data_IF_977548907493
#
_entry.id   IF_977548907493
#
_cell.length_a   1.000
_cell.length_b   1.000
_cell.length_c   1.000
_cell.angle_alpha   90.00
_cell.angle_beta   90.00
_cell.angle_gamma   90.00
#
_symmetry.space_group_name_H-M   'P 1'
#
loop_
_entity.id
_entity.type
_entity.pdbx_description
1 polymer ?
#
# COMPACT_ATOMS: atom_id res chain seq x y z
N UNK A 1 -8.42 11.04 -3.67
CA UNK A 1 -8.12 10.82 -5.25
C UNK A 1 -8.51 11.99 -5.83
N UNK A 2 -10.38 12.05 -5.13
CA UNK A 2 -11.53 12.84 -6.12
C UNK A 2 -11.08 14.19 -6.16
N UNK A 3 -10.47 14.89 -4.78
CA UNK A 3 -10.61 16.05 -4.60
C UNK A 3 -8.99 16.41 -5.94
N UNK A 4 -7.99 16.47 -6.21
CA UNK A 4 -6.85 16.18 -6.42
C UNK A 4 -7.38 16.32 -7.92
N UNK A 5 -8.32 15.34 -8.55
CA UNK A 5 -8.71 15.19 -9.63
C UNK A 5 -9.70 16.20 -10.11
N UNK A 6 -10.57 16.61 -8.83
CA UNK A 6 -11.68 18.24 -9.37
C UNK A 6 -10.75 19.31 -9.88
N UNK A 7 -9.79 19.45 -8.68
CA UNK A 7 -8.83 20.58 -8.74
C UNK A 7 -8.02 20.28 -10.02
N UNK A 8 -7.96 19.86 -10.62
CA UNK A 8 -7.29 19.45 -12.01
C UNK A 8 -5.76 19.26 -12.24
N UNK A 9 -5.52 18.70 -10.81
CA UNK A 9 -4.08 18.01 -10.90
C UNK A 9 -3.96 16.76 -11.91
N UNK A 10 -2.53 16.60 -12.56
CA UNK A 10 -2.44 15.40 -13.11
C UNK A 10 -2.47 14.18 -12.40
N UNK A 11 -2.66 13.18 -12.74
CA UNK A 11 -3.02 11.94 -12.08
C UNK A 11 -2.49 10.65 -12.88
N UNK A 12 -2.24 10.17 -12.56
CA UNK A 12 -1.46 8.36 -13.18
C UNK A 12 -2.75 7.58 -12.51
N UNK A 13 -2.72 6.58 -13.30
CA UNK A 13 -3.61 5.05 -12.93
C UNK A 13 -2.95 3.92 -13.51
N UNK A 14 -2.79 2.78 -12.96
CA UNK A 14 -2.23 1.64 -13.31
C UNK A 14 -0.47 2.04 -13.36
N UNK A 15 -0.18 1.05 -14.43
CA UNK A 15 1.23 0.64 -14.80
C UNK A 15 1.65 1.97 -15.83
N UNK A 16 2.78 2.85 -15.41
CA UNK A 16 3.14 3.96 -15.93
C UNK A 16 4.33 3.56 -17.16
N UNK A 17 4.44 4.21 -18.46
CA UNK A 17 5.40 3.02 -19.15
C UNK A 17 7.00 3.59 -18.46
N UNK A 18 7.84 2.88 -19.26
CA UNK A 18 9.60 2.75 -19.20
C UNK A 18 9.84 3.84 -19.78
N UNK A 19 9.07 4.71 -20.99
CA UNK A 19 9.71 6.22 -21.04
C UNK A 19 9.34 7.23 -19.95
N UNK A 20 8.29 6.65 -19.45
CA UNK A 20 7.62 8.26 -18.40
C UNK A 20 9.23 8.88 -17.51
N UNK A 21 9.78 7.06 -16.31
CA UNK A 21 10.20 7.43 -15.55
C UNK A 21 11.67 6.95 -15.32
N UNK A 22 11.80 6.46 -16.70
CA UNK A 22 13.09 5.31 -16.92
C UNK A 22 12.91 3.65 -16.34
N UNK A 23 12.13 3.52 -15.93
CA UNK A 23 12.48 2.97 -14.83
C UNK A 23 12.07 1.33 -15.65
N UNK A 24 13.46 0.11 -15.41
CA UNK A 24 13.36 -0.57 -16.01
C UNK A 24 12.41 -1.84 -15.67
N UNK A 25 11.90 -2.07 -14.95
CA UNK A 25 10.70 -2.45 -14.46
C UNK A 25 9.77 -2.18 -15.33
N UNK A 26 8.72 -1.10 -15.71
CA UNK A 26 8.05 -0.53 -15.94
C UNK A 26 7.87 -1.47 -17.55
N UNK A 27 6.84 -1.53 -17.80
CA UNK A 27 6.34 -1.75 -19.18
C UNK A 27 6.47 -0.90 -20.36
N UNK A 28 6.33 -1.81 -21.32
CA UNK A 28 7.03 -0.27 -22.63
C UNK A 28 5.98 0.68 -23.25
N UNK A 29 4.65 0.33 -22.94
CA UNK A 29 3.16 0.59 -22.84
C UNK A 29 2.72 0.98 -21.33
N UNK A 30 1.93 1.95 -21.64
CA UNK A 30 1.11 2.12 -20.16
C UNK A 30 -0.26 1.21 -20.36
N UNK A 31 -0.58 0.86 -18.66
CA UNK A 31 -1.63 0.15 -18.36
C UNK A 31 -2.50 1.01 -17.48
N UNK A 32 -3.72 0.63 -17.45
CA UNK A 32 -4.41 1.58 -16.17
C UNK A 32 -5.73 0.13 -15.01
N UNK A 33 -4.88 -1.23 -15.36
CA UNK A 33 -4.97 -1.54 -14.50
C UNK A 33 -4.13 -1.82 -13.23
N UNK A 34 -4.72 -0.93 -12.00
CA UNK A 34 -3.90 -0.86 -10.71
C UNK A 34 -3.53 -2.12 -10.34
N UNK A 35 -2.96 -2.48 -9.27
CA UNK A 35 -2.74 -3.73 -8.20
C UNK A 35 -3.76 -4.52 -8.21
N UNK A 36 -3.91 -5.75 -8.19
CA UNK A 36 -5.26 -6.21 -7.34
C UNK A 36 -5.30 -6.09 -5.76
N UNK A 37 -7.08 -6.30 -5.85
CA UNK A 37 -7.80 -6.07 -4.33
C UNK A 37 -7.74 -6.90 -3.64
N UNK A 38 -7.77 -7.27 -2.40
CA UNK A 38 -7.57 -8.29 -1.77
C UNK A 38 -8.77 -8.79 -0.57
N UNK A 39 -9.30 -8.92 -0.16
CA UNK A 39 -10.66 -9.43 1.34
C UNK A 39 -9.49 -10.19 2.51
N UNK A 40 -8.97 -9.98 3.36
CA UNK A 40 -8.39 -10.70 4.49
C UNK A 40 -9.55 -11.21 5.19
N UNK A 41 -9.11 -12.22 5.96
CA UNK A 41 -10.52 -12.77 6.86
C UNK A 41 -9.60 -13.01 8.05
N UNK A 42 -10.37 -13.27 9.18
CA UNK A 42 -9.82 -13.94 10.10
C UNK A 42 -10.43 -15.49 10.85
N UNK A 43 -9.34 -16.15 10.90
CA UNK A 43 -10.16 -17.24 11.44
C UNK A 43 -9.42 -17.94 12.72
N UNK A 44 -9.90 -18.47 13.43
CA UNK A 44 -9.99 -18.79 15.16
C UNK A 44 -9.97 -20.31 15.25
N UNK A 45 -9.22 -20.78 16.51
CA UNK A 45 -9.25 -21.98 16.78
C UNK A 45 -9.92 -22.35 17.44
N UNK A 46 -10.84 -24.06 17.37
CA UNK A 46 -11.58 -25.07 17.82
C UNK A 46 -11.37 -26.24 18.10
N UNK A 47 -11.99 -26.50 19.22
CA UNK A 47 -12.01 -28.05 19.41
C UNK A 47 -12.58 -28.84 18.34
N UNK A 48 -14.19 -28.08 17.88
CA UNK A 48 -15.04 -28.72 17.06
C UNK A 48 -15.10 -27.91 15.51
N UNK A 49 -14.87 -27.36 14.67
CA UNK A 49 -14.31 -26.28 14.19
C UNK A 49 -15.92 -26.67 13.14
N UNK A 50 -16.23 -25.69 12.64
CA UNK A 50 -17.52 -25.84 11.71
C UNK A 50 -16.90 -26.30 10.23
N UNK A 51 -17.45 -26.77 9.42
CA UNK A 51 -16.71 -27.19 8.25
C UNK A 51 -17.64 -25.93 7.06
N UNK A 52 -16.48 -25.25 6.36
CA UNK A 52 -16.97 -24.69 5.76
C UNK A 52 -17.80 -24.75 4.24
N UNK A 53 -18.55 -24.37 3.91
CA UNK A 53 -19.48 -24.38 2.84
C UNK A 53 -19.28 -23.52 1.46
N UNK A 54 -19.28 -24.48 0.64
CA UNK A 54 -18.85 -23.83 -0.99
C UNK A 54 -19.76 -22.64 -1.49
N UNK A 55 -18.93 -22.06 -2.14
CA UNK A 55 -19.94 -20.64 -2.44
C UNK A 55 -21.16 -21.29 -3.89
N UNK A 56 -22.39 -20.95 -3.60
CA UNK A 56 -23.04 -21.10 -4.68
C UNK A 56 -23.48 -19.65 -5.51
N UNK A 57 -23.53 -19.32 -6.92
CA UNK A 57 -22.74 -20.74 -7.71
C UNK A 57 -20.81 -20.72 -7.18
N UNK A 58 -20.20 -21.77 -7.86
CA UNK A 58 -19.55 -22.16 -7.33
C UNK A 58 -18.21 -20.99 -8.02
N UNK A 59 -17.23 -20.45 -7.63
CA UNK A 59 -16.02 -19.66 -8.15
C UNK A 59 -15.05 -20.45 -9.04
N UNK A 60 -15.01 -20.35 -10.46
CA UNK A 60 -14.46 -21.29 -11.05
C UNK A 60 -12.65 -20.83 -11.32
N UNK A 61 -11.86 -19.87 -10.88
CA UNK A 61 -10.74 -19.45 -10.74
C UNK A 61 -10.46 -18.47 -9.50
N UNK A 62 -9.66 -18.82 -8.32
CA UNK A 62 -9.53 -18.34 -7.25
C UNK A 62 -7.52 -18.95 -6.83
N UNK A 63 -7.07 -17.98 -6.24
CA UNK A 63 -5.40 -18.17 -5.88
C UNK A 63 -5.64 -19.22 -4.64
N UNK A 64 -4.80 -20.53 -4.81
CA UNK A 64 -4.53 -21.53 -4.21
C UNK A 64 -3.07 -20.72 -3.26
N UNK A 65 -3.34 -19.81 -2.38
CA UNK A 65 -2.08 -19.32 -1.76
C UNK A 65 -2.60 -18.27 -0.98
N UNK A 66 -1.98 -18.43 0.46
CA UNK A 66 -2.35 -17.14 1.70
C UNK A 66 -1.26 -17.00 2.11
N UNK A 67 -1.20 -15.56 2.62
CA UNK A 67 -0.78 -15.30 3.32
C UNK A 67 -1.07 -15.09 5.16
N UNK A 68 -0.04 -16.03 6.10
CA UNK A 68 -1.30 -16.14 7.21
C UNK A 68 -0.42 -15.15 8.62
N UNK A 69 -1.01 -14.46 9.05
CA UNK A 69 -0.12 -13.70 10.19
C UNK A 69 -0.83 -13.97 11.54
N UNK A 70 -0.35 -14.77 12.24
CA UNK A 70 -0.91 -15.44 14.11
C UNK A 70 -0.74 -14.11 14.07
N UNK A 71 -2.29 -13.56 15.46
CA UNK A 71 -1.99 -13.03 16.28
C UNK A 71 -2.09 -13.37 17.83
N UNK A 72 -1.81 -12.52 19.28
CA UNK A 72 -1.79 -13.34 20.22
C UNK A 72 -2.40 -14.25 20.96
N UNK A 73 -3.57 -14.04 20.80
CA UNK A 73 -5.60 -15.24 20.87
C UNK A 73 -5.28 -16.27 20.41
N UNK A 74 -4.07 -16.37 19.43
CA UNK A 74 -4.04 -17.71 18.74
C UNK A 74 -4.82 -17.84 17.31
N UNK A 75 -5.86 -16.42 16.86
CA UNK A 75 -6.17 -16.51 15.59
C UNK A 75 -5.36 -15.93 14.75
N UNK A 76 -5.72 -16.18 13.65
CA UNK A 76 -4.79 -16.12 12.24
C UNK A 76 -5.53 -14.76 11.10
N UNK A 77 -4.70 -14.13 10.96
CA UNK A 77 -5.45 -13.20 10.05
C UNK A 77 -4.76 -13.99 8.39
N UNK A 78 -5.83 -14.10 7.37
CA UNK A 78 -5.43 -14.51 6.45
C UNK A 78 -5.65 -13.44 5.06
N UNK A 79 -4.84 -13.54 4.21
CA UNK A 79 -4.42 -12.36 2.91
C UNK A 79 -4.32 -13.51 2.27
N UNK A 80 -5.60 -13.59 1.29
CA UNK A 80 -6.26 -14.41 0.27
C UNK A 80 -5.41 -13.58 -1.13
N UNK A 81 -4.30 -12.80 -0.89
CA UNK A 81 -3.00 -12.17 -2.06
C UNK A 81 -4.32 -11.66 -3.05
N UNK A 82 -3.90 -11.38 -4.29
CA UNK A 82 -4.92 -11.03 -5.67
C UNK A 82 -5.97 -11.81 -5.56
N UNK A 83 -6.81 -11.29 -5.62
CA UNK A 83 -8.39 -12.03 -5.47
C UNK A 83 -9.01 -11.67 -6.87
N UNK A 84 -9.29 -9.91 -7.04
CA UNK A 84 -10.03 -9.42 -7.75
C UNK A 84 -8.99 -8.13 -8.51
N UNK A 85 -9.15 -8.33 -10.10
CA UNK A 85 -8.24 -7.35 -11.10
C UNK A 85 -8.86 -5.92 -10.51
N UNK A 86 -7.60 -4.34 -10.30
CA UNK A 86 -7.79 -3.21 -9.30
C UNK A 86 -9.04 -2.64 -10.19
N UNK A 87 -8.93 -3.21 -11.68
CA UNK A 87 -9.90 -2.36 -13.21
C UNK A 87 -11.10 -1.99 -12.14
N UNK A 88 -11.75 -3.41 -11.84
CA UNK A 88 -12.78 -3.69 -11.03
C UNK A 88 -13.39 -2.76 -10.34
N UNK A 89 -12.96 -2.11 -9.43
CA UNK A 89 -13.17 -1.26 -8.62
C UNK A 89 -13.55 0.01 -9.38
N UNK A 90 -12.82 0.15 -10.01
CA UNK A 90 -13.45 2.00 -10.94
C UNK A 90 -14.78 0.89 -11.88
N UNK A 91 -14.91 -0.07 -12.40
CA UNK A 91 -15.68 0.14 -13.28
C UNK A 91 -16.93 -0.34 -13.18
N UNK A 92 -16.75 -1.51 -11.65
CA UNK A 92 -18.41 -2.10 -11.50
C UNK A 92 -18.04 -1.61 -9.62
N UNK A 93 -17.31 -0.69 -9.35
CA UNK A 93 -17.76 -0.59 -7.88
C UNK A 93 -17.07 -1.04 -6.33
N UNK A 94 -17.20 -0.41 -5.85
CA UNK A 94 -16.95 -1.13 -4.00
C UNK A 94 -17.72 -2.40 -4.13
N UNK A 95 -19.20 -2.22 -3.70
CA UNK A 95 -20.23 -2.77 -3.71
C UNK A 95 -19.82 -4.48 -4.21
N UNK A 96 -19.67 -5.00 -5.77
CA UNK A 96 -19.35 -5.40 -6.42
C UNK A 96 -18.53 -6.60 -6.03
N UNK A 97 -17.20 -5.64 -6.01
CA UNK A 97 -15.58 -6.11 -5.50
C UNK A 97 -16.30 -6.91 -3.99
N UNK A 98 -16.57 -5.84 -3.48
CA UNK A 98 -16.87 -6.68 -1.85
C UNK A 98 -17.85 -8.33 -1.70
N UNK A 99 -18.64 -7.70 -2.73
CA UNK A 99 -19.46 -9.62 -2.75
C UNK A 99 -18.89 -10.55 -3.58
N UNK A 100 -18.53 -9.99 -4.57
CA UNK A 100 -17.49 -10.57 -5.41
C UNK A 100 -16.03 -11.52 -4.42
N UNK A 101 -15.37 -10.75 -3.59
CA UNK A 101 -14.24 -11.13 -3.00
C UNK A 101 -14.30 -11.85 -1.69
N UNK A 102 -15.85 -11.64 -1.10
CA UNK A 102 -16.28 -12.49 -0.05
C UNK A 102 -16.72 -14.09 -0.64
N UNK A 103 -16.71 -14.58 -1.72
CA UNK A 103 -17.55 -15.79 -2.52
C UNK A 103 -16.03 -16.59 -2.80
N UNK A 104 -14.90 -15.22 -3.14
CA UNK A 104 -13.90 -15.70 -2.91
C UNK A 104 -12.83 -16.17 -2.47
N UNK A 105 -12.89 -15.62 -1.30
CA UNK A 105 -12.67 -16.07 0.27
C UNK A 105 -13.68 -17.53 0.68
N UNK A 106 -14.89 -17.37 0.45
CA UNK A 106 -15.10 -18.57 1.09
C UNK A 106 -14.69 -20.14 0.39
N UNK A 107 -14.31 -19.94 -1.20
CA UNK A 107 -13.95 -20.78 -1.90
C UNK A 107 -12.38 -21.20 -1.08
N UNK A 108 -11.55 -20.35 -1.28
CA UNK A 108 -10.23 -20.26 -0.55
C UNK A 108 -10.44 -20.95 1.03
N UNK A 109 -11.27 -20.72 1.74
CA UNK A 109 -11.33 -21.19 3.13
C UNK A 109 -11.72 -22.91 3.48
N UNK A 110 -12.35 -22.72 2.18
CA UNK A 110 -13.10 -24.29 2.24
C UNK A 110 -11.63 -25.61 1.72
N UNK A 111 -10.90 -24.46 0.68
CA UNK A 111 -9.55 -25.25 0.63
C UNK A 111 -8.67 -25.22 1.79
N UNK A 112 -8.47 -23.82 2.44
CA UNK A 112 -7.44 -24.41 3.56
C UNK A 112 -7.85 -25.42 4.67
N UNK A 113 -9.11 -25.33 5.12
CA UNK A 113 -9.76 -25.84 5.83
C UNK A 113 -9.68 -27.73 5.78
N UNK A 114 -8.93 -27.87 4.18
CA UNK A 114 -8.71 -29.17 3.69
C UNK A 114 -7.19 -29.59 4.22
N UNK A 115 -6.27 -28.60 4.20
CA UNK A 115 -4.74 -28.25 4.78
C UNK A 115 -4.57 -29.05 6.60
N UNK A 116 -4.30 -30.24 7.01
CA UNK A 116 -3.90 -30.53 8.46
C UNK A 116 -3.82 -29.50 9.13
N UNK A 117 -3.20 -28.23 8.63
CA UNK A 117 -2.78 -27.41 10.00
C UNK A 117 -3.96 -26.16 10.25
N UNK A 118 -4.66 -26.31 8.93
CA UNK A 118 -6.18 -25.17 9.24
C UNK A 118 -7.12 -26.18 10.14
N UNK A 119 -7.10 -27.63 9.88
CA UNK A 119 -8.33 -28.45 10.06
C UNK A 119 -8.73 -28.11 11.89
N UNK A 120 -8.56 -27.66 12.59
CA UNK A 120 -8.10 -26.95 13.76
C UNK A 120 -9.24 -25.42 14.06
N UNK A 121 -9.21 -24.53 12.83
CA UNK A 121 -9.68 -23.81 12.92
C UNK A 121 -11.07 -23.56 12.72
N UNK A 122 -11.77 -22.15 12.49
CA UNK A 122 -13.02 -21.95 12.21
C UNK A 122 -13.23 -20.49 11.50
N UNK A 123 -13.99 -20.29 9.85
CA UNK A 123 -13.90 -18.50 10.46
C UNK A 123 -15.02 -17.73 10.69
N UNK A 124 -13.81 -16.78 11.32
CA UNK A 124 -14.02 -15.98 12.30
C UNK A 124 -14.78 -14.60 11.60
N UNK A 125 -14.50 -13.90 10.73
CA UNK A 125 -15.10 -12.78 10.17
C UNK A 125 -14.40 -12.14 8.88
N UNK A 126 -14.88 -11.89 7.89
CA UNK A 126 -14.38 -10.50 7.14
C UNK A 126 -13.53 -9.39 7.69
N UNK A 127 -12.49 -9.26 6.83
CA UNK A 127 -12.04 -8.04 6.89
C UNK A 127 -13.06 -6.49 6.84
N UNK A 128 -13.20 -5.55 7.44
CA UNK A 128 -14.46 -5.10 7.19
C UNK A 128 -14.19 -3.93 5.77
N UNK A 129 -13.10 -4.09 5.29
CA UNK A 129 -13.26 -3.07 3.80
C UNK A 129 -12.33 -3.62 3.33
N UNK A 130 -11.94 -3.62 1.87
CA UNK A 130 -11.43 -4.20 0.51
C UNK A 130 -9.75 -4.05 0.91
N UNK A 131 -9.04 -4.40 1.32
CA UNK A 131 -7.96 -4.22 0.66
C UNK A 131 -7.29 -3.50 -0.87
N UNK A 132 -7.43 -2.55 -0.65
CA UNK A 132 -7.30 -1.92 -2.11
C UNK A 132 -5.95 -1.25 -2.27
N UNK A 133 -4.66 -2.25 -3.09
CA UNK A 133 -3.93 -1.69 -3.11
C UNK A 133 -3.07 -0.53 -3.79
N UNK A 134 -3.85 -0.26 -4.64
CA UNK A 134 -3.75 0.69 -5.19
C UNK A 134 -4.85 1.58 -6.08
N UNK A 135 -4.78 2.91 -6.56
CA UNK A 135 -5.81 3.72 -6.80
C UNK A 135 -5.11 4.64 -8.11
N UNK A 136 -5.79 5.65 -8.62
CA UNK A 136 -5.06 7.28 -8.68
C UNK A 136 -3.85 7.77 -7.64
N UNK A 137 -2.77 8.12 -8.31
CA UNK A 137 -1.72 8.66 -7.85
C UNK A 137 -1.82 10.35 -8.79
N UNK A 138 -1.14 11.10 -7.75
CA UNK A 138 -0.87 12.30 -8.64
C UNK A 138 0.31 11.95 -8.65
N UNK A 139 0.65 13.34 -9.54
CA UNK A 139 1.91 13.47 -10.04
C UNK A 139 2.27 15.21 -9.03
N UNK A 140 3.24 14.99 -8.13
CA UNK A 140 3.70 16.26 -7.24
C UNK A 140 4.99 16.67 -8.19
N UNK A 141 5.77 17.49 -7.06
CA UNK A 141 6.45 18.28 -7.40
C UNK A 141 7.55 17.33 -7.03
N UNK A 142 8.13 16.11 -6.95
CA UNK A 142 8.79 14.59 -6.95
C UNK A 142 8.02 13.58 -6.83
N UNK A 143 8.47 12.49 -7.95
CA UNK A 143 7.57 11.66 -7.60
C UNK A 143 8.71 10.51 -7.94
N UNK A 144 8.77 9.72 -6.58
CA UNK A 144 9.64 8.33 -6.13
C UNK A 144 9.39 7.42 -6.76
N UNK A 145 10.60 6.98 -7.72
CA UNK A 145 10.86 5.64 -8.58
C UNK A 145 11.41 4.97 -8.21
N UNK A 146 11.54 4.10 -8.87
CA UNK A 146 12.31 2.45 -9.04
C UNK A 146 13.84 2.38 -8.18
N UNK A 147 14.55 4.11 -9.29
CA UNK A 147 15.78 4.22 -9.21
C UNK A 147 16.05 4.50 -7.83
N UNK A 148 15.23 5.15 -6.78
CA UNK A 148 15.13 5.67 -5.50
C UNK A 148 15.10 4.14 -4.60
N UNK A 149 14.40 3.60 -4.40
CA UNK A 149 14.04 2.42 -4.12
C UNK A 149 15.50 1.72 -3.86
N UNK A 150 16.29 1.50 -5.42
CA UNK A 150 17.33 0.39 -5.30
C UNK A 150 18.64 1.31 -5.18
N UNK A 151 18.88 2.80 -5.01
CA UNK A 151 19.79 3.54 -4.53
C UNK A 151 19.74 3.26 -2.99
N UNK A 152 18.59 3.22 -2.09
CA UNK A 152 18.36 3.25 -0.98
C UNK A 152 18.96 4.65 -0.25
N UNK A 153 18.63 4.57 1.07
CA UNK A 153 18.93 5.58 1.43
C UNK A 153 20.50 6.26 1.44
N UNK A 154 20.76 5.35 1.37
CA UNK A 154 22.43 6.13 0.65
C UNK A 154 23.20 6.68 -0.35
N UNK A 155 22.17 6.01 -1.11
CA UNK A 155 22.46 6.44 -2.55
C UNK A 155 21.47 7.43 -2.79
N UNK A 156 20.30 7.71 -2.37
CA UNK A 156 19.74 9.00 -2.54
C UNK A 156 20.26 10.72 -1.52
N UNK A 157 19.55 11.57 -2.75
CA UNK A 157 20.50 13.06 -2.48
C UNK A 157 19.10 13.63 -2.64
N UNK A 158 18.06 12.86 -1.40
CA UNK A 158 17.12 14.23 -1.02
C UNK A 158 17.34 14.78 0.20
N UNK A 159 17.42 15.87 0.17
CA UNK A 159 17.48 16.93 1.60
C UNK A 159 16.14 16.51 2.30
N UNK A 160 15.12 16.27 2.29
CA UNK A 160 13.95 16.64 2.55
C UNK A 160 13.03 15.43 2.75
N UNK A 161 13.89 14.38 3.20
CA UNK A 161 12.78 12.81 3.74
C UNK A 161 12.01 12.85 4.72
N UNK A 162 11.35 12.23 4.94
CA UNK A 162 10.32 12.54 6.09
C UNK A 162 9.30 11.15 6.49
N UNK A 163 9.93 10.09 5.44
CA UNK A 163 9.37 8.57 5.64
C UNK A 163 10.34 7.90 5.48
N UNK A 164 10.90 6.38 6.31
CA UNK A 164 11.68 5.19 5.38
C UNK A 164 10.74 4.47 5.18
N UNK A 165 11.18 3.49 4.21
CA UNK A 165 10.52 2.04 3.81
C UNK A 165 11.22 1.07 3.20
N UNK A 166 11.02 -0.40 3.34
CA UNK A 166 11.81 -1.33 2.99
C UNK A 166 11.28 -2.55 2.84
N UNK A 167 10.14 -2.51 1.95
CA UNK A 167 9.49 -3.23 1.76
C UNK A 167 9.97 -3.87 0.38
N UNK A 168 9.89 -5.14 -0.13
CA UNK A 168 10.31 -5.15 -1.55
C UNK A 168 9.54 -4.79 -2.36
N UNK A 169 9.54 -4.54 -3.85
CA UNK A 169 8.69 -4.33 -4.51
C UNK A 169 8.24 -5.52 -4.87
N UNK A 170 6.63 -4.80 -5.19
CA UNK A 170 5.53 -6.06 -5.18
C UNK A 170 4.25 -5.82 -5.89
N UNK A 171 4.08 -5.96 -7.29
CA UNK A 171 3.40 -5.58 -8.00
C UNK A 171 2.48 -7.34 -8.04
N UNK A 172 1.00 -6.76 -8.16
CA UNK A 172 -0.15 -8.37 -8.07
C UNK A 172 -0.89 -7.44 -9.88
N UNK A 173 -1.08 -8.35 -10.62
CA UNK A 173 -1.50 -7.96 -11.47
C UNK A 173 -1.86 -9.39 -12.61
N UNK A 174 -2.95 -9.39 -13.48
CA UNK A 174 -3.11 -10.69 -14.35
C UNK A 174 -2.43 -9.92 -15.84
N UNK A 175 -1.05 -10.83 -16.07
CA UNK A 175 -0.39 -11.22 -17.28
C UNK A 175 1.41 -10.24 -17.30
N UNK A 176 1.16 -9.44 -15.82
CA UNK A 176 2.78 -8.93 -15.87
C UNK A 176 3.54 -10.03 -15.19
N UNK A 177 4.21 -10.43 -15.65
CA UNK A 177 5.77 -10.99 -14.83
C UNK A 177 5.67 -10.56 -13.26
N UNK A 178 5.56 -11.06 -12.31
CA UNK A 178 5.25 -10.65 -11.13
C UNK A 178 7.17 -10.06 -10.65
N UNK A 179 6.66 -8.70 -11.13
CA UNK A 179 7.70 -7.52 -10.24
C UNK A 179 7.99 -7.88 -9.49
N UNK A 180 9.06 -8.65 -8.70
CA UNK A 180 9.31 -8.71 -7.50
C UNK A 180 10.83 -7.93 -7.60
N UNK A 181 11.26 -6.93 -7.14
CA UNK A 181 12.75 -6.88 -6.72
C UNK A 181 13.38 -6.63 -5.71
N UNK A 182 14.14 -7.04 -5.10
CA UNK A 182 14.54 -7.59 -4.21
C UNK A 182 15.19 -5.77 -3.78
N UNK A 183 15.07 -5.46 -2.71
CA UNK A 183 15.67 -4.12 -2.05
C UNK A 183 17.27 -4.34 -1.07
N UNK A 184 17.89 -4.13 -1.48
CA UNK A 184 19.71 -3.92 -0.88
C UNK A 184 19.84 -3.33 0.18
N UNK A 185 18.56 -2.24 0.53
CA UNK A 185 18.75 -1.57 2.05
C UNK A 185 17.39 -0.25 1.94
N UNK A 186 17.15 -0.13 3.25
CA UNK A 186 16.18 0.94 3.49
C UNK A 186 16.18 2.26 2.27
N UNK A 187 15.05 3.14 1.70
CA UNK A 187 15.00 3.98 1.21
C UNK A 187 14.12 5.29 1.88
N UNK A 188 14.47 6.35 1.44
CA UNK A 188 13.77 7.52 2.11
C UNK A 188 12.72 7.82 1.31
N UNK A 189 11.52 8.04 1.87
CA UNK A 189 10.24 9.50 1.26
C UNK A 189 10.80 10.87 1.24
N UNK A 190 11.13 11.60 -0.33
CA UNK A 190 10.87 12.96 0.60
C UNK A 190 9.14 13.44 0.44
N UNK A 191 9.79 14.58 1.02
CA UNK A 191 8.62 15.67 1.40
C UNK A 191 7.74 15.98 0.12
N UNK A 192 8.60 16.36 -0.61
CA UNK A 192 8.10 16.63 -2.11
C UNK A 192 7.49 15.82 -3.15
N UNK A 193 7.15 14.34 -2.59
CA UNK A 193 6.39 13.06 -2.68
C UNK A 193 4.94 13.78 -2.30
N UNK A 194 4.85 14.93 -1.46
CA UNK A 194 3.53 14.37 -0.86
C UNK A 194 2.20 16.06 -1.32
N UNK A 195 3.36 17.12 -2.27
CA UNK A 195 2.84 17.93 -2.71
C UNK A 195 2.42 18.05 -4.74
N UNK A 196 1.22 18.17 -4.64
CA UNK A 196 0.85 17.93 -6.52
C UNK A 196 1.59 19.15 -6.94
N UNK A 197 1.80 18.91 -8.28
CA UNK A 197 2.66 19.64 -8.82
C UNK A 197 1.87 21.38 -9.21
N UNK A 198 2.40 22.54 -8.70
CA UNK A 198 1.99 23.84 -8.47
C UNK A 198 1.18 23.63 -7.68
N UNK A 199 0.83 23.09 -6.84
CA UNK A 199 -0.06 23.57 -5.60
C UNK A 199 0.76 24.03 -3.86
N UNK A 200 -0.14 25.12 -3.53
CA UNK A 200 0.16 25.76 -2.82
C UNK A 200 -0.33 25.77 -1.40
N UNK A 201 -1.50 24.81 -1.18
CA UNK A 201 -2.12 24.38 0.00
C UNK A 201 -2.58 23.16 0.32
N UNK A 202 -2.03 22.66 -0.65
CA UNK A 202 -2.70 20.87 -0.62
C UNK A 202 -1.43 20.06 -0.59
N UNK A 203 -1.92 19.10 0.61
CA UNK A 203 -0.82 17.42 0.80
C UNK A 203 -1.65 16.65 0.11
N UNK A 204 -0.81 15.39 -0.39
CA UNK A 204 -1.53 14.57 -0.36
C UNK A 204 -0.38 13.15 0.65
N UNK A 205 -1.70 12.72 1.20
CA UNK A 205 -0.58 12.20 2.89
C UNK A 205 -1.48 10.33 2.36
N UNK A 206 -1.33 10.07 0.99
CA UNK A 206 -2.30 8.48 1.11
C UNK A 206 -1.29 7.79 0.27
N UNK A 207 -1.73 6.65 -0.08
CA UNK A 207 -0.99 6.02 -1.33
C UNK A 207 -1.50 6.50 -2.91
N UNK A 208 -2.03 7.53 -2.99
CA UNK A 208 -1.96 8.78 -4.16
C UNK A 208 -0.97 9.61 -4.29
N UNK A 209 -0.08 9.41 -3.45
CA UNK A 209 0.95 10.33 -3.67
C UNK A 209 1.88 10.18 -4.79
N UNK A 210 3.04 11.00 -4.76
CA UNK A 210 3.98 11.07 -5.61
C UNK A 210 4.73 9.82 -5.99
N UNK A 211 4.08 8.61 -6.23
CA UNK A 211 5.12 7.60 -6.41
C UNK A 211 4.55 6.97 -7.66
N UNK A 212 5.51 6.46 -8.66
CA UNK A 212 5.50 5.64 -10.14
C UNK A 212 4.74 4.57 -9.69
N UNK A 213 4.00 3.62 -10.09
CA UNK A 213 3.87 2.80 -9.78
C UNK A 213 4.75 1.46 -9.87
N UNK A 214 5.89 1.19 -9.70
CA UNK A 214 6.93 0.58 -9.53
C UNK A 214 6.91 1.06 -7.58
N UNK A 215 7.24 2.27 -7.73
CA UNK A 215 7.50 2.19 -6.01
C UNK A 215 6.55 2.59 -5.32
N UNK A 216 5.30 2.88 -5.85
CA UNK A 216 3.75 2.59 -4.94
C UNK A 216 3.43 1.25 -4.51
N UNK A 217 4.24 -0.11 -5.33
CA UNK A 217 4.39 -1.37 -4.73
C UNK A 217 4.77 -1.49 -3.58
N UNK A 218 5.42 -1.15 -3.11
CA UNK A 218 6.89 -1.19 -2.16
C UNK A 218 6.15 0.41 -1.01
N UNK A 219 6.39 1.58 -1.19
CA UNK A 219 5.72 2.13 0.13
C UNK A 219 4.54 2.23 0.31
N UNK A 220 3.30 1.69 -0.13
CA UNK A 220 2.06 1.69 -0.07
C UNK A 220 1.33 1.06 1.55
N UNK A 221 2.16 0.03 2.20
CA UNK A 221 2.51 -0.37 3.53
C UNK A 221 1.56 0.45 4.68
N UNK A 222 0.87 0.10 5.32
CA UNK A 222 -0.11 1.22 6.60
C UNK A 222 1.25 1.62 7.01
N UNK A 223 2.31 1.13 7.75
CA UNK A 223 3.30 1.45 8.50
C UNK A 223 4.37 3.04 7.46
N UNK A 224 3.86 2.99 6.72
CA UNK A 224 4.60 4.00 5.38
C UNK A 224 3.79 5.19 5.58
N UNK A 225 2.48 4.71 5.28
CA UNK A 225 1.83 5.99 5.08
C UNK A 225 1.42 6.71 6.28
N UNK A 226 1.58 5.22 7.78
CA UNK A 226 1.23 6.61 8.52
C UNK A 226 2.76 7.32 8.92
N UNK A 227 3.92 7.42 9.28
CA UNK A 227 4.78 8.09 8.53
C UNK A 227 4.49 9.45 7.75
N UNK A 228 4.09 9.36 6.88
CA UNK A 228 3.93 9.95 5.76
C UNK A 228 2.65 11.14 6.29
N UNK A 229 1.69 10.37 6.76
CA UNK A 229 0.45 11.02 7.25
C UNK A 229 1.13 12.08 8.75
N UNK A 230 2.29 11.93 9.33
CA UNK A 230 2.32 12.26 10.39
C UNK A 230 3.64 13.26 10.02
N UNK A 231 4.28 13.43 9.06
CA UNK A 231 5.32 14.67 8.95
C UNK A 231 3.99 15.39 8.00
N UNK A 232 2.78 15.18 7.19
CA UNK A 232 1.92 16.31 6.26
C UNK A 232 1.13 16.76 7.38
N UNK A 233 0.66 16.46 8.34
CA UNK A 233 -0.44 17.10 9.37
C UNK A 233 0.91 18.31 9.94
N UNK A 234 1.69 17.84 10.56
CA UNK A 234 3.14 18.50 11.50
C UNK A 234 3.48 19.79 10.23
N UNK A 235 3.67 18.98 8.50
CA UNK A 235 3.96 20.36 7.87
C UNK A 235 2.76 21.43 7.47
N UNK A 236 1.84 20.77 7.48
CA UNK A 236 0.16 21.88 7.76
C UNK A 236 -0.01 22.51 8.42
N UNK A 237 0.66 22.40 9.68
CA UNK A 237 0.36 23.32 10.91
C UNK A 237 1.71 24.08 10.66
N UNK A 238 2.82 24.01 10.46
CA UNK A 238 3.92 25.13 10.07
C UNK A 238 3.70 25.86 9.12
N UNK A 239 3.09 25.40 7.54
CA UNK A 239 2.62 25.90 6.71
C UNK A 239 1.70 27.39 7.18
N UNK A 240 0.58 26.97 7.96
CA UNK A 240 -0.56 27.73 8.38
C UNK A 240 0.06 28.79 9.38
N UNK A 241 1.01 28.22 10.52
CA UNK A 241 1.94 29.11 11.51
C UNK A 241 2.59 30.13 10.72
N UNK A 242 3.47 29.61 9.81
CA UNK A 242 4.27 30.88 9.17
C UNK A 242 3.30 31.50 8.05
N UNK A 243 2.39 31.21 7.65
CA UNK A 243 1.78 31.89 6.45
C UNK A 243 2.34 31.85 5.08
N UNK A 244 2.48 30.41 5.41
CA UNK A 244 3.42 29.91 3.57
C UNK A 244 3.17 28.99 2.95
N UNK A 245 3.51 29.07 1.71
CA UNK A 245 2.57 28.07 0.63
C UNK A 245 3.28 26.67 1.26
N UNK A 246 2.81 25.07 1.13
CA UNK A 246 3.25 23.99 1.94
C UNK A 246 4.51 23.41 1.43
N UNK A 247 4.60 24.18 -0.04
CA UNK A 247 5.66 23.78 -0.90
C UNK A 247 6.90 24.79 -0.59
N UNK A 248 6.63 25.73 0.87
CA UNK A 248 7.66 26.46 1.21
C UNK A 248 8.14 26.54 2.78
N UNK A 249 7.04 25.37 3.02
CA UNK A 249 7.77 24.66 4.55
C UNK A 249 9.07 24.02 5.01
N UNK A 250 9.80 24.84 6.10
CA UNK A 250 11.30 24.19 6.15
C UNK A 250 11.26 22.58 6.65
N UNK A 251 11.92 21.99 5.46
CA UNK A 251 12.24 20.72 5.76
C UNK A 251 13.05 20.17 6.85
N UNK A 252 14.02 21.28 7.14
CA UNK A 252 14.77 20.74 8.03
C UNK A 252 14.31 20.81 9.68
N UNK A 253 13.53 21.84 9.92
CA UNK A 253 13.20 21.92 11.07
C UNK A 253 11.91 20.89 11.14
N UNK A 254 11.30 20.56 10.09
CA UNK A 254 10.15 19.22 10.09
C UNK A 254 10.83 17.83 10.47
N UNK A 255 11.80 17.66 9.77
CA UNK A 255 12.92 16.76 10.35
C UNK A 255 13.25 16.53 11.77
N UNK A 256 13.32 17.11 12.37
CA UNK A 256 13.88 18.03 13.65
C UNK A 256 12.85 17.32 14.00
N UNK A 257 11.43 17.69 14.06
CA UNK A 257 10.50 17.25 15.20
C UNK A 257 9.79 15.80 14.72
N UNK A 258 10.36 15.22 13.80
CA UNK A 258 9.95 14.05 13.18
C UNK A 258 10.94 13.05 13.82
N UNK A 259 12.20 13.57 14.19
CA UNK A 259 12.76 12.29 14.65
C UNK A 259 12.25 12.46 15.99
N UNK A 260 12.17 10.96 16.87
CA UNK A 260 12.17 10.24 17.72
C UNK A 260 12.89 10.94 19.12
N UNK A 261 12.34 11.49 19.86
CA UNK A 261 12.63 12.06 21.07
C UNK A 261 13.84 10.96 21.75
N UNK A 262 15.58 11.19 21.76
CA UNK A 262 16.26 10.80 22.73
C UNK A 262 15.59 10.29 23.96
N UNK A 263 14.54 9.43 24.17
CA UNK A 263 13.66 8.17 25.41
C UNK A 263 15.04 7.77 25.32
N UNK A 264 16.15 7.45 25.78
CA UNK A 264 16.99 6.86 26.75
C UNK A 264 16.16 5.81 27.43
N UNK A 265 15.56 5.16 27.32
CA UNK A 265 14.99 4.21 28.45
C UNK A 265 16.38 4.03 29.84
N UNK A 266 15.86 4.24 31.09
CA UNK A 266 17.36 4.11 31.95
C UNK A 266 17.14 3.02 32.76
N UNK A 267 17.29 1.71 31.86
CA UNK A 267 16.95 0.33 32.81
C UNK A 267 17.02 -0.70 31.84
N UNK A 268 18.39 -0.88 30.87
CA UNK A 268 18.64 -2.08 30.28
C UNK A 268 20.12 -2.27 29.77
N UNK A 269 20.85 -2.47 30.93
CA UNK A 269 21.59 -2.84 31.28
C UNK A 269 21.34 -4.23 31.73
N UNK A 270 22.14 -5.15 30.68
CA UNK A 270 21.97 -6.66 30.58
C UNK A 270 23.64 -7.13 31.59
#
# INVERSE_FOLDING_TARGET
>A
MQLCRAAGFETMLGPDPRSRFSERLAPEEPDTVPNAISLCYRITPRENPRRAVPPDPPVEKWPRSAHCNGLPDGDIIVNPLATIPGRDLIDLGYEECMARAKRIVQAQWCWLQQIPTFAGYEFHSFAPALGVRESYRVVTEYVLRQQDLEAGLSGQAHPDIIAVADHSMDVHGAGSKRVSGHLNSPYGIPYRCLIPKGSENVLVACRGAGFSHIAASSCRLSRTIIQIGHAAGLAAAMAAEEGVPVSEVDTDALQQILRPEERCHPGRQR
#
